data_IF_703132573530
#
_entry.id   IF_703132573530
#
_cell.length_a   1.000
_cell.length_b   1.000
_cell.length_c   1.000
_cell.angle_alpha   90.00
_cell.angle_beta   90.00
_cell.angle_gamma   90.00
#
_symmetry.space_group_name_H-M   'P 1'
#
loop_
_entity.id
_entity.type
_entity.pdbx_description
1 polymer ?
#
# COMPACT_ATOMS: atom_id res chain seq x y z
N UNK A 1 -13.86 8.39 -33.14
CA UNK A 1 -12.93 9.68 -32.84
C UNK A 1 -13.28 9.42 -30.93
N UNK A 2 -12.16 9.22 -30.68
CA UNK A 2 -12.31 9.52 -28.88
C UNK A 2 -12.20 11.04 -29.32
N UNK A 3 -13.35 11.32 -28.29
CA UNK A 3 -13.74 12.53 -27.66
C UNK A 3 -12.70 13.22 -26.54
N UNK A 4 -11.30 13.48 -26.90
CA UNK A 4 -10.03 14.12 -25.75
C UNK A 4 -10.79 15.36 -25.34
N UNK A 5 -10.52 15.50 -24.34
CA UNK A 5 -10.89 16.94 -23.31
C UNK A 5 -9.91 17.46 -22.77
N UNK A 6 -9.93 18.99 -22.91
CA UNK A 6 -8.87 19.68 -21.85
C UNK A 6 -8.44 18.69 -20.32
N UNK A 7 -7.50 18.74 -19.76
CA UNK A 7 -7.42 18.42 -18.49
C UNK A 7 -8.01 19.56 -17.51
N UNK A 8 -9.35 19.47 -16.74
CA UNK A 8 -9.55 20.28 -16.01
C UNK A 8 -9.14 20.22 -14.72
N UNK A 9 -9.23 21.08 -13.54
CA UNK A 9 -8.96 21.13 -12.23
C UNK A 9 -10.45 20.25 -11.92
N UNK A 10 -10.26 19.47 -11.11
CA UNK A 10 -11.97 19.04 -10.75
C UNK A 10 -12.34 19.76 -9.18
N UNK A 11 -11.70 20.67 -8.55
CA UNK A 11 -12.43 21.37 -7.66
C UNK A 11 -12.73 22.85 -8.21
N UNK A 12 -12.42 23.11 -9.17
CA UNK A 12 -12.65 24.70 -9.48
C UNK A 12 -12.92 24.52 -11.16
N UNK A 13 -13.09 23.44 -11.53
CA UNK A 13 -13.53 23.35 -13.36
C UNK A 13 -12.49 24.34 -14.63
N UNK A 14 -11.55 24.70 -13.85
CA UNK A 14 -9.87 25.25 -14.66
C UNK A 14 -9.38 24.44 -15.26
N UNK A 15 -9.00 24.98 -16.22
CA UNK A 15 -7.86 24.53 -17.57
C UNK A 15 -6.73 24.43 -16.15
N UNK A 16 -6.08 23.25 -16.49
CA UNK A 16 -4.52 23.38 -15.67
C UNK A 16 -3.49 23.37 -16.56
N UNK A 17 -2.48 23.49 -16.08
CA UNK A 17 -1.19 23.47 -17.51
C UNK A 17 -0.56 22.41 -16.89
N UNK A 18 0.18 21.58 -18.07
CA UNK A 18 1.03 20.53 -18.43
C UNK A 18 2.14 19.98 -17.01
N UNK A 19 1.82 18.90 -15.97
CA UNK A 19 2.67 19.10 -15.27
C UNK A 19 4.34 19.08 -15.80
N UNK A 20 4.66 19.31 -14.76
CA UNK A 20 6.47 19.31 -15.12
C UNK A 20 7.18 19.20 -13.93
N UNK A 21 8.51 18.43 -13.84
CA UNK A 21 9.59 18.38 -13.05
C UNK A 21 9.60 20.00 -12.32
N UNK A 22 9.47 19.58 -11.09
CA UNK A 22 9.56 20.85 -9.93
C UNK A 22 11.14 21.10 -9.71
N UNK A 23 11.68 20.06 -10.15
CA UNK A 23 12.95 19.86 -9.18
C UNK A 23 13.18 19.60 -7.90
N UNK A 24 12.37 19.56 -6.90
CA UNK A 24 12.55 18.68 -5.54
C UNK A 24 13.45 17.29 -6.09
N UNK A 25 14.42 17.54 -4.83
CA UNK A 25 15.21 16.05 -4.56
C UNK A 25 14.51 14.92 -3.92
N UNK A 26 12.89 14.87 -4.00
CA UNK A 26 12.06 13.76 -3.68
C UNK A 26 11.16 13.78 -4.39
N UNK A 27 11.31 14.42 -5.53
CA UNK A 27 10.01 14.37 -6.80
C UNK A 27 10.62 13.08 -7.95
N UNK A 28 9.54 12.18 -7.89
CA UNK A 28 9.71 11.52 -8.83
C UNK A 28 8.69 11.35 -9.97
N UNK A 29 7.70 11.79 -10.24
CA UNK A 29 6.89 12.38 -10.87
C UNK A 29 6.37 14.26 -10.93
N UNK A 30 5.98 14.12 -12.67
CA UNK A 30 5.82 15.55 -12.72
C UNK A 30 4.70 16.05 -12.55
N UNK A 31 4.67 17.57 -11.87
CA UNK A 31 3.27 18.12 -10.68
C UNK A 31 3.16 19.26 -11.55
N UNK A 32 2.12 20.12 -10.97
CA UNK A 32 1.51 21.38 -11.29
C UNK A 32 0.78 21.70 -10.24
N UNK A 33 0.41 22.98 -10.45
CA UNK A 33 -0.30 23.74 -9.45
C UNK A 33 -1.57 24.58 -10.27
N UNK A 34 -2.86 24.56 -9.52
CA UNK A 34 -3.94 25.07 -10.01
C UNK A 34 -4.29 26.34 -9.07
N UNK A 35 -4.68 27.88 -9.87
CA UNK A 35 -4.75 28.86 -9.05
C UNK A 35 -6.23 28.57 -8.03
N UNK A 36 -6.55 27.23 -8.22
CA UNK A 36 -7.47 27.27 -6.71
C UNK A 36 -6.84 26.61 -5.33
N UNK A 37 -5.47 26.47 -5.88
CA UNK A 37 -4.48 26.21 -4.48
C UNK A 37 -4.37 24.32 -4.73
N UNK A 38 -5.25 23.78 -5.63
CA UNK A 38 -5.16 22.46 -5.67
C UNK A 38 -3.73 22.25 -6.43
N UNK A 39 -3.37 21.09 -6.04
CA UNK A 39 -2.12 20.37 -6.20
C UNK A 39 -2.47 19.52 -7.30
N UNK A 40 -0.93 18.86 -8.06
CA UNK A 40 -1.82 17.83 -9.53
C UNK A 40 -0.73 17.11 -9.38
N UNK A 41 -0.37 15.67 -9.33
CA UNK A 41 0.61 15.25 -10.13
C UNK A 41 0.39 13.72 -10.35
N UNK A 42 0.95 13.59 -12.17
CA UNK A 42 0.88 12.67 -12.97
C UNK A 42 1.66 11.53 -12.84
N UNK A 43 1.04 10.51 -12.51
CA UNK A 43 1.34 8.60 -12.67
C UNK A 43 1.30 8.84 -14.55
N UNK A 44 2.37 8.76 -15.55
CA UNK A 44 1.84 8.41 -16.42
C UNK A 44 1.83 7.04 -16.88
N UNK A 45 1.85 5.77 -15.73
CA UNK A 45 1.46 4.71 -15.91
C UNK A 45 0.37 3.97 -15.22
N UNK A 46 -0.30 4.95 -14.48
CA UNK A 46 -1.56 4.52 -13.78
C UNK A 46 -1.39 3.36 -12.44
N UNK A 47 -0.48 3.40 -12.31
CA UNK A 47 0.28 1.84 -11.64
C UNK A 47 0.93 2.36 -10.10
N UNK A 48 1.90 3.66 -10.20
CA UNK A 48 2.43 4.42 -9.23
C UNK A 48 1.66 5.51 -8.58
N UNK A 49 0.10 5.16 -8.23
CA UNK A 49 -1.07 6.13 -7.74
C UNK A 49 -0.31 6.15 -6.41
N UNK A 50 -0.30 5.34 -5.53
CA UNK A 50 -0.09 5.75 -3.79
C UNK A 50 1.73 6.27 -4.11
N UNK A 51 2.43 6.23 -4.72
CA UNK A 51 3.46 7.21 -4.44
C UNK A 51 3.40 8.58 -5.02
N UNK A 52 2.72 8.73 -6.32
CA UNK A 52 2.33 9.93 -6.41
C UNK A 52 1.18 10.73 -5.68
N UNK A 53 0.73 9.87 -4.99
CA UNK A 53 -0.94 10.62 -4.08
C UNK A 53 -0.07 11.16 -2.69
N UNK A 54 1.27 10.43 -2.35
CA UNK A 54 2.34 10.74 -1.20
C UNK A 54 2.95 12.18 -1.71
N UNK A 55 3.58 12.29 -3.25
CA UNK A 55 4.17 13.18 -3.93
C UNK A 55 3.36 14.32 -3.34
N UNK A 56 1.94 14.09 -3.97
CA UNK A 56 1.05 15.24 -4.13
C UNK A 56 0.51 16.19 -2.62
N UNK A 57 0.61 14.67 -1.73
CA UNK A 57 0.36 15.11 -0.20
C UNK A 57 1.63 16.34 0.38
N UNK A 58 2.88 15.85 -0.02
CA UNK A 58 4.58 16.85 0.02
C UNK A 58 4.24 18.12 0.11
N UNK A 59 3.98 17.92 -1.47
CA UNK A 59 3.54 19.24 -2.70
C UNK A 59 2.73 20.21 -1.53
N UNK A 60 1.72 20.10 -1.14
CA UNK A 60 0.78 20.62 -0.66
C UNK A 60 1.29 20.80 1.02
N UNK A 61 2.62 19.87 1.50
CA UNK A 61 2.75 20.71 2.80
C UNK A 61 3.80 21.55 2.24
N UNK A 62 4.71 21.69 1.04
CA UNK A 62 5.83 22.56 1.04
C UNK A 62 6.85 21.86 0.95
N UNK A 63 6.76 20.59 1.01
CA UNK A 63 8.07 19.39 1.01
C UNK A 63 7.94 18.96 2.75
N UNK A 64 7.40 19.53 3.69
CA UNK A 64 7.15 19.12 5.24
C UNK A 64 6.37 17.90 5.29
N UNK A 65 7.61 16.64 5.59
CA UNK A 65 7.00 15.23 5.92
C UNK A 65 6.36 15.10 6.95
N UNK A 66 6.22 15.91 8.02
CA UNK A 66 5.58 15.63 9.28
C UNK A 66 4.42 16.23 9.53
N UNK A 67 4.68 17.46 8.82
CA UNK A 67 3.09 18.17 8.42
C UNK A 67 2.01 17.26 6.99
N UNK A 68 2.62 16.64 6.26
CA UNK A 68 1.90 15.61 5.07
C UNK A 68 1.13 14.62 5.56
N UNK A 69 1.72 13.89 6.78
CA UNK A 69 1.30 13.05 7.83
C UNK A 69 0.42 12.93 8.76
N UNK A 70 0.26 13.81 9.35
CA UNK A 70 -0.55 14.94 10.05
C UNK A 70 -2.22 15.08 9.64
N UNK A 71 -1.92 15.32 8.21
CA UNK A 71 -3.42 15.51 7.78
C UNK A 71 -4.00 14.56 7.86
N UNK A 72 -5.19 14.52 7.63
CA UNK A 72 -6.51 13.60 8.02
C UNK A 72 -7.28 13.92 6.70
N UNK A 73 -7.51 12.71 5.86
CA UNK A 73 -8.31 12.45 5.28
C UNK A 73 -10.04 13.30 5.10
N UNK A 74 -10.51 13.84 4.15
CA UNK A 74 -11.80 14.55 4.44
C UNK A 74 -11.92 15.62 5.38
N UNK A 75 -11.11 15.84 6.26
CA UNK A 75 -10.85 17.12 7.38
C UNK A 75 -9.92 17.93 6.64
N UNK A 76 -8.65 17.65 6.46
CA UNK A 76 -7.55 18.80 6.24
C UNK A 76 -7.96 18.72 4.78
N UNK A 77 -7.72 17.80 3.97
CA UNK A 77 -7.87 17.68 2.37
C UNK A 77 -8.91 17.21 1.76
N UNK A 78 -9.05 17.47 0.72
CA UNK A 78 -9.54 16.68 -0.74
C UNK A 78 -8.74 16.10 -1.71
N UNK A 79 -9.15 14.60 -2.32
CA UNK A 79 -8.26 14.25 -3.35
C UNK A 79 -9.47 13.73 -4.34
N UNK A 80 -8.83 14.15 -5.63
CA UNK A 80 -9.62 13.53 -6.68
C UNK A 80 -8.55 12.96 -7.29
N UNK A 81 -8.93 11.62 -8.60
CA UNK A 81 -8.37 10.94 -9.29
C UNK A 81 -8.91 11.45 -10.85
N UNK A 82 -7.90 11.81 -11.90
CA UNK A 82 -8.42 11.89 -13.13
C UNK A 82 -7.91 10.77 -13.78
N UNK A 83 -8.47 10.28 -14.35
CA UNK A 83 -8.56 8.75 -14.89
C UNK A 83 -8.23 9.44 -16.74
N UNK A 84 -7.33 8.04 -17.32
CA UNK A 84 -7.19 8.49 -18.65
C UNK A 84 -6.67 9.54 -18.89
N UNK A 85 -5.88 9.90 -18.72
CA UNK A 85 -4.82 11.31 -18.57
C UNK A 85 -3.60 10.57 -19.62
N UNK A 86 -3.37 11.28 -20.54
CA UNK A 86 -2.02 11.27 -21.43
C UNK A 86 -1.30 12.48 -21.04
N UNK A 87 -0.06 12.64 -20.76
CA UNK A 87 0.88 13.72 -20.52
C UNK A 87 1.45 14.21 -21.60
N UNK A 88 1.84 13.75 -22.86
CA UNK A 88 2.02 14.04 -24.24
C UNK A 88 0.88 14.94 -24.76
N UNK A 89 -0.45 14.25 -24.78
CA UNK A 89 -1.03 15.65 -25.60
C UNK A 89 -1.83 16.67 -24.32
N UNK A 90 -1.61 16.37 -23.37
CA UNK A 90 -2.23 16.97 -21.90
C UNK A 90 -3.60 17.07 -22.00
N UNK A 91 -4.14 15.90 -22.62
CA UNK A 91 -5.67 15.69 -22.47
C UNK A 91 -6.21 14.37 -21.81
N UNK A 92 -7.76 14.06 -21.61
CA UNK A 92 -8.11 13.64 -20.97
C UNK A 92 -8.53 13.03 -21.67
N UNK A 93 -9.20 11.65 -22.09
CA UNK A 93 -9.81 10.47 -22.70
C UNK A 93 -11.25 10.06 -22.04
N UNK A 94 -12.27 10.16 -22.27
CA UNK A 94 -13.27 9.75 -21.14
C UNK A 94 -14.16 8.40 -21.81
N UNK A 95 -14.41 8.17 -21.87
CA UNK A 95 -15.60 7.12 -21.40
C UNK A 95 -15.05 5.64 -21.06
N UNK A 96 -15.13 4.50 -20.31
CA UNK A 96 -14.66 3.80 -19.67
C UNK A 96 -15.47 2.39 -20.82
N UNK A 97 -16.63 2.56 -21.62
CA UNK A 97 -16.85 1.80 -22.55
C UNK A 97 -16.29 1.95 -23.83
N UNK A 98 -15.81 2.61 -23.89
CA UNK A 98 -14.71 2.62 -25.17
C UNK A 98 -13.01 2.78 -24.68
N UNK A 99 -12.50 0.95 -25.67
CA UNK A 99 -11.11 0.56 -25.02
C UNK A 99 -10.09 2.04 -24.79
N UNK A 100 -10.07 2.33 -24.23
CA UNK A 100 -9.13 3.30 -23.96
C UNK A 100 -7.52 3.19 -23.78
N UNK A 101 -6.44 2.93 -24.84
CA UNK A 101 -5.08 2.34 -24.34
C UNK A 101 -4.74 3.42 -23.17
N UNK A 102 -5.12 4.66 -22.93
CA UNK A 102 -4.74 5.81 -21.96
C UNK A 102 -4.28 4.99 -20.80
N UNK A 103 -3.74 5.00 -19.64
CA UNK A 103 -3.47 4.34 -18.24
C UNK A 103 -3.15 5.60 -17.58
N UNK A 104 -2.76 6.56 -18.13
CA UNK A 104 -1.75 7.66 -17.39
C UNK A 104 -2.84 8.45 -16.06
N UNK A 105 -2.64 8.87 -15.03
CA UNK A 105 -3.59 9.34 -14.00
C UNK A 105 -3.19 10.78 -13.84
N UNK A 106 -3.81 11.68 -13.62
CA UNK A 106 -3.83 13.19 -12.43
C UNK A 106 -4.01 12.91 -11.40
N UNK A 107 -3.07 12.77 -10.55
CA UNK A 107 -3.97 12.62 -8.71
C UNK A 107 -4.09 14.32 -8.48
N UNK A 108 -4.94 15.16 -8.36
CA UNK A 108 -5.04 16.15 -7.46
C UNK A 108 -5.35 16.06 -5.91
N UNK A 109 -5.03 17.05 -5.18
CA UNK A 109 -5.18 17.37 -3.63
C UNK A 109 -5.12 18.83 -3.82
N UNK A 110 -6.09 18.82 -2.69
CA UNK A 110 -6.52 20.55 -1.93
C UNK A 110 -6.35 20.94 -0.39
N UNK A 111 -5.47 21.26 -0.13
CA UNK A 111 -6.02 21.82 1.15
C UNK A 111 -7.51 22.27 1.61
N UNK A 112 -7.73 21.91 2.87
CA UNK A 112 -8.94 22.84 3.55
C UNK A 112 -8.93 24.31 3.38
N UNK A 113 -9.78 24.86 3.46
CA UNK A 113 -9.82 26.46 2.72
C UNK A 113 -8.72 27.42 4.22
N UNK A 114 -9.17 26.52 5.50
CA UNK A 114 -8.34 27.05 6.92
C UNK A 114 -6.89 26.49 6.94
N UNK A 115 -6.34 25.59 6.14
CA UNK A 115 -5.31 25.17 6.05
C UNK A 115 -4.08 25.80 4.93
N UNK A 116 -5.03 26.02 3.98
CA UNK A 116 -4.69 26.94 2.82
C UNK A 116 -4.06 28.14 3.05
N UNK A 117 -4.72 29.12 4.15
CA UNK A 117 -4.55 29.99 4.32
C UNK A 117 -3.33 30.35 5.35
N UNK A 118 -3.04 29.44 5.99
CA UNK A 118 -2.06 29.16 6.62
C UNK A 118 -0.79 28.59 6.30
N UNK A 119 0.59 29.22 6.61
CA UNK A 119 1.52 29.18 6.17
C UNK A 119 2.16 27.36 6.88
N UNK A 120 2.85 26.86 5.78
CA UNK A 120 3.27 25.49 6.45
C UNK A 120 3.82 25.67 7.36
N UNK A 121 4.64 26.55 8.30
CA UNK A 121 5.54 26.80 9.49
C UNK A 121 4.64 26.47 10.57
N UNK A 122 3.03 27.92 9.94
CA UNK A 122 2.14 27.79 11.26
C UNK A 122 1.15 26.48 11.35
N UNK A 123 1.38 25.86 10.34
CA UNK A 123 0.97 24.61 10.22
C UNK A 123 1.62 23.58 11.17
N UNK A 124 2.40 23.44 10.50
CA UNK A 124 3.73 22.71 11.46
C UNK A 124 3.99 22.86 12.62
N UNK A 125 3.59 24.09 13.06
CA UNK A 125 3.37 24.75 14.80
C UNK A 125 2.37 24.52 15.47
N UNK A 126 1.11 24.53 15.07
CA UNK A 126 -0.29 23.48 15.69
C UNK A 126 -0.26 21.97 15.32
N UNK A 127 0.31 21.58 14.55
CA UNK A 127 0.65 19.95 14.91
C UNK A 127 1.31 19.31 15.81
N UNK A 128 2.33 20.45 16.00
CA UNK A 128 3.95 20.08 16.53
C UNK A 128 2.75 20.44 18.19
N UNK A 129 2.39 21.42 17.94
CA UNK A 129 1.62 21.54 19.60
C UNK A 129 0.65 20.53 20.04
N UNK A 130 0.01 19.60 18.94
CA UNK A 130 -0.84 18.66 19.30
C UNK A 130 0.61 16.76 19.85
N UNK A 131 1.69 17.09 19.14
CA UNK A 131 2.44 16.09 19.49
C UNK A 131 2.70 16.13 20.77
N UNK A 132 1.94 15.21 21.74
CA UNK A 132 2.43 14.45 22.81
C UNK A 132 4.32 13.83 22.54
N UNK A 133 4.87 14.51 23.05
CA UNK A 133 6.38 13.94 22.71
C UNK A 133 6.27 12.52 23.49
N UNK A 134 6.37 11.03 22.69
CA UNK A 134 6.32 10.24 23.70
C UNK A 134 7.33 9.96 24.24
N UNK A 135 7.30 9.61 25.58
CA UNK A 135 8.93 9.38 26.58
C UNK A 135 8.72 7.91 26.98
N UNK A 136 9.81 7.45 26.38
CA UNK A 136 9.73 5.66 26.67
C UNK A 136 9.73 5.48 27.95
N UNK A 137 9.11 4.60 28.55
CA UNK A 137 8.45 4.50 29.85
C UNK A 137 9.86 3.74 30.98
N UNK A 138 9.47 4.49 32.41
CA UNK A 138 10.53 4.76 33.06
C UNK A 138 11.10 2.92 33.43
N UNK A 139 12.01 3.10 33.19
CA UNK A 139 13.43 1.59 33.08
C UNK A 139 13.82 1.05 31.37
N UNK A 140 13.02 1.78 30.67
CA UNK A 140 13.47 0.96 29.08
C UNK A 140 14.47 2.23 28.67
N UNK A 141 14.57 1.62 28.06
CA UNK A 141 16.39 2.32 26.93
C UNK A 141 16.54 2.41 25.69
N UNK A 142 15.63 2.76 24.65
CA UNK A 142 15.76 2.77 23.52
C UNK A 142 17.24 2.44 22.94
N UNK A 143 17.67 1.32 22.01
CA UNK A 143 18.56 1.12 21.64
C UNK A 143 18.85 0.96 20.11
N UNK A 144 19.48 0.92 19.64
CA UNK A 144 19.88 0.59 18.71
C UNK A 144 19.90 -1.05 18.24
N UNK A 145 19.28 -2.01 17.34
CA UNK A 145 19.79 -3.23 17.87
C UNK A 145 20.56 -3.65 16.61
N UNK A 146 21.74 -5.18 16.80
CA UNK A 146 22.07 -5.59 15.66
C UNK A 146 20.98 -6.42 14.91
N UNK A 147 21.75 -6.74 14.03
CA UNK A 147 20.22 -8.02 12.95
C UNK A 147 20.08 -9.47 13.73
N UNK A 148 21.47 -10.00 14.13
CA UNK A 148 21.09 -10.79 15.28
C UNK A 148 20.48 -10.59 16.56
N UNK A 149 20.67 -9.77 17.30
CA UNK A 149 19.34 -9.15 18.42
C UNK A 149 18.33 -9.39 17.93
N UNK A 150 17.31 -8.83 16.83
CA UNK A 150 16.47 -8.66 15.95
C UNK A 150 16.33 -10.43 15.80
N UNK A 151 17.20 -11.19 15.67
CA UNK A 151 16.53 -12.21 14.88
C UNK A 151 16.51 -13.20 16.34
N UNK A 152 17.53 -13.09 17.44
CA UNK A 152 17.01 -13.97 18.45
C UNK A 152 15.66 -13.08 18.98
N UNK A 153 15.52 -11.68 19.05
CA UNK A 153 14.16 -12.08 19.37
C UNK A 153 12.98 -12.33 18.98
N UNK A 154 12.91 -12.65 17.29
CA UNK A 154 11.93 -13.32 16.89
C UNK A 154 11.97 -14.64 16.91
N UNK A 155 13.22 -15.14 17.27
CA UNK A 155 12.96 -16.78 17.68
C UNK A 155 12.20 -17.04 19.04
N UNK A 156 12.29 -15.97 19.91
CA UNK A 156 12.14 -15.91 21.27
C UNK A 156 10.52 -15.69 21.26
N UNK A 157 9.92 -15.18 20.34
CA UNK A 157 8.67 -14.52 20.30
C UNK A 157 8.21 -13.24 21.16
N UNK A 158 9.34 -12.21 20.98
CA UNK A 158 9.69 -10.77 21.74
C UNK A 158 8.91 -9.90 20.46
N UNK A 159 8.37 -9.99 19.35
CA UNK A 159 8.18 -9.15 18.45
C UNK A 159 8.34 -7.62 19.45
N UNK A 160 7.73 -7.40 20.29
CA UNK A 160 6.63 -6.37 21.02
C UNK A 160 8.04 -5.44 21.65
N UNK A 161 8.96 -6.26 21.60
CA UNK A 161 10.17 -5.34 21.96
C UNK A 161 11.11 -4.55 20.83
N UNK A 162 11.39 -5.73 20.26
CA UNK A 162 11.32 -4.81 18.30
C UNK A 162 10.53 -3.68 18.50
N UNK A 163 9.32 -3.99 18.37
CA UNK A 163 8.37 -2.71 17.96
C UNK A 163 9.08 -1.72 18.82
N UNK A 164 8.94 -1.98 19.97
CA UNK A 164 9.39 -1.20 20.86
C UNK A 164 10.71 -0.21 20.63
N UNK A 165 11.73 -0.69 20.56
CA UNK A 165 13.02 -0.18 20.15
C UNK A 165 12.71 0.66 18.56
N UNK A 166 12.07 0.26 17.71
CA UNK A 166 11.66 0.83 16.38
C UNK A 166 11.01 2.16 16.78
N UNK A 167 9.74 2.35 17.58
CA UNK A 167 8.99 3.25 17.81
C UNK A 167 9.58 4.45 18.02
N UNK A 168 10.84 4.11 18.87
CA UNK A 168 12.10 5.31 19.71
C UNK A 168 13.18 5.41 19.08
N UNK A 169 13.33 4.54 18.24
CA UNK A 169 14.74 4.57 17.52
C UNK A 169 14.57 4.03 15.70
N UNK A 170 13.75 4.77 14.71
CA UNK A 170 13.01 3.98 13.56
C UNK A 170 14.21 3.61 13.29
N UNK A 171 15.46 3.88 13.20
CA UNK A 171 16.70 3.17 11.87
C UNK A 171 16.42 1.91 12.31
N UNK A 172 16.01 0.88 13.27
CA UNK A 172 15.75 0.01 13.74
C UNK A 172 15.07 -0.79 12.60
N UNK A 173 13.71 -0.32 11.71
CA UNK A 173 13.51 -0.54 10.84
C UNK A 173 14.35 -1.15 9.62
N UNK A 174 15.04 -0.64 9.06
CA UNK A 174 16.18 -0.82 8.28
C UNK A 174 16.96 -1.82 8.48
N UNK A 175 17.21 -1.99 9.88
CA UNK A 175 17.68 -3.45 10.15
C UNK A 175 16.98 -4.70 10.19
N UNK A 176 15.90 -4.58 10.72
CA UNK A 176 14.25 -5.02 11.07
C UNK A 176 13.76 -5.44 9.34
N UNK A 177 14.30 -4.72 8.49
CA UNK A 177 14.08 -5.30 7.16
C UNK A 177 14.93 -6.46 6.52
N UNK A 178 16.39 -6.21 6.80
CA UNK A 178 17.16 -6.95 6.23
C UNK A 178 17.03 -8.34 7.16
N UNK A 179 16.33 -8.72 7.90
CA UNK A 179 15.60 -10.28 8.24
C UNK A 179 15.24 -10.78 7.43
N UNK A 180 13.86 -10.15 6.45
CA UNK A 180 13.35 -10.30 5.11
C UNK A 180 13.98 -11.43 3.94
N UNK A 181 15.46 -11.55 4.26
CA UNK A 181 16.69 -12.48 3.66
C UNK A 181 17.35 -12.99 4.43
N UNK A 182 16.50 -13.56 5.18
CA UNK A 182 17.18 -14.64 5.87
C UNK A 182 16.62 -16.20 5.35
N UNK A 183 17.68 -16.54 5.65
CA UNK A 183 17.27 -18.46 4.77
C UNK A 183 16.61 -19.51 5.65
N UNK A 184 15.68 -18.75 6.69
CA UNK A 184 15.41 -19.50 7.51
C UNK A 184 13.55 -18.89 7.39
N UNK A 185 12.64 -19.72 6.67
CA UNK A 185 11.54 -19.14 6.25
C UNK A 185 10.62 -18.82 7.15
N UNK A 186 10.46 -19.04 8.54
CA UNK A 186 9.80 -18.85 9.81
C UNK A 186 10.18 -17.23 10.49
N UNK A 187 11.56 -16.90 10.15
CA UNK A 187 12.24 -15.62 10.69
C UNK A 187 11.66 -14.58 9.34
N UNK A 188 11.70 -14.88 8.67
CA UNK A 188 11.12 -14.19 7.53
C UNK A 188 9.41 -13.96 7.63
N UNK A 189 9.02 -14.68 7.54
CA UNK A 189 7.34 -14.59 8.22
C UNK A 189 6.87 -13.35 9.20
N UNK A 190 7.69 -13.63 10.06
CA UNK A 190 7.72 -13.23 11.63
C UNK A 190 8.02 -11.95 11.89
N UNK A 191 9.63 -11.34 10.48
CA UNK A 191 9.86 -10.09 10.21
C UNK A 191 8.79 -9.52 9.75
N UNK A 192 8.07 -9.89 8.64
CA UNK A 192 7.15 -9.29 7.85
C UNK A 192 6.30 -8.96 8.41
N UNK A 193 5.37 -9.50 9.29
CA UNK A 193 4.23 -9.36 10.48
C UNK A 193 4.77 -8.15 11.54
N UNK A 194 6.30 -8.38 11.64
CA UNK A 194 6.56 -7.51 13.03
C UNK A 194 7.80 -6.04 12.36
N UNK A 195 7.47 -6.15 11.52
CA UNK A 195 7.61 -4.78 10.23
C UNK A 195 6.18 -4.11 9.91
N UNK A 196 4.75 -4.56 9.90
CA UNK A 196 3.72 -3.85 9.97
C UNK A 196 3.46 -3.34 11.03
N UNK A 197 3.62 -4.00 12.16
CA UNK A 197 3.50 -3.24 13.55
C UNK A 197 4.58 -2.27 13.82
N UNK A 198 5.77 -2.40 13.17
CA UNK A 198 7.03 -1.62 13.95
C UNK A 198 6.37 -0.54 13.37
N UNK A 199 6.14 -0.56 12.03
CA UNK A 199 5.69 0.50 10.41
C UNK A 199 4.75 1.47 11.41
N UNK A 200 3.44 0.47 11.81
CA UNK A 200 2.60 1.63 12.60
C UNK A 200 3.41 2.50 13.77
N UNK A 201 4.03 1.36 14.38
CA UNK A 201 4.37 2.49 15.81
C UNK A 201 5.22 3.45 15.47
N UNK A 202 6.04 3.27 14.63
CA UNK A 202 6.95 4.85 13.93
C UNK A 202 6.07 5.51 13.33
N UNK A 203 5.07 5.50 12.72
CA UNK A 203 3.62 6.22 11.95
C UNK A 203 3.70 7.52 13.05
N UNK A 204 3.43 7.06 13.88
CA UNK A 204 2.74 7.88 14.54
C UNK A 204 3.94 9.17 14.78
N UNK A 205 5.27 9.00 15.04
CA UNK A 205 6.29 10.16 15.40
C UNK A 205 6.95 10.49 14.06
N UNK A 206 7.29 8.90 13.64
CA UNK A 206 8.04 9.82 12.19
C UNK A 206 7.74 9.12 10.79
N UNK A 207 5.75 9.86 10.06
CA UNK A 207 5.30 9.37 8.75
C UNK A 207 5.83 9.17 8.00
N UNK A 208 7.10 9.94 7.73
CA UNK A 208 8.00 10.19 6.41
C UNK A 208 8.92 8.57 6.15
N UNK A 209 9.50 8.33 7.20
CA UNK A 209 10.08 6.94 7.53
C UNK A 209 9.14 5.58 7.30
N UNK A 210 8.35 5.50 7.57
CA UNK A 210 6.98 4.52 7.23
C UNK A 210 6.87 4.60 5.86
N UNK A 211 6.84 5.76 5.32
CA UNK A 211 6.11 5.99 3.50
C UNK A 211 7.49 5.59 2.86
N UNK A 212 8.58 6.14 3.31
CA UNK A 212 9.90 5.84 2.35
C UNK A 212 9.87 4.07 3.02
N UNK A 213 9.53 3.85 3.95
CA UNK A 213 9.74 1.97 4.02
C UNK A 213 8.62 1.54 2.91
N UNK A 214 7.59 1.58 2.55
CA UNK A 214 6.89 1.44 1.54
C UNK A 214 7.24 1.28 -0.15
N UNK A 215 7.87 2.91 -0.35
CA UNK A 215 8.35 3.02 -1.47
C UNK A 215 9.26 2.05 -1.67
N UNK A 216 10.57 1.68 -0.70
CA UNK A 216 11.51 1.37 -0.98
C UNK A 216 11.06 -0.43 -1.04
N UNK A 217 10.33 -0.71 -0.14
CA UNK A 217 9.55 -2.50 -0.61
C UNK A 217 9.10 -2.14 -1.84
N UNK A 218 8.17 -1.58 -2.30
CA UNK A 218 7.38 -1.85 -3.71
C UNK A 218 8.55 -1.67 -4.85
N UNK A 219 9.67 -0.81 -4.79
CA UNK A 219 10.75 -0.65 -5.74
C UNK A 219 11.97 -1.49 -5.68
N UNK A 220 11.84 -2.76 -4.44
CA UNK A 220 13.12 -3.62 -4.57
C UNK A 220 12.33 -4.57 -4.85
N UNK A 221 10.88 -5.16 -5.18
CA UNK A 221 10.37 -5.67 -5.68
C UNK A 221 10.16 -5.71 -7.11
N UNK A 222 10.38 -4.48 -7.51
CA UNK A 222 10.29 -4.57 -9.23
C UNK A 222 11.85 -4.50 -9.56
N UNK A 223 12.99 -4.52 -8.64
CA UNK A 223 14.61 -4.71 -9.11
C UNK A 223 14.83 -6.19 -9.33
N UNK A 224 14.48 -6.81 -10.26
CA UNK A 224 14.10 -7.96 -10.65
C UNK A 224 15.55 -9.05 -10.03
N UNK A 225 16.83 -8.44 -9.59
CA UNK A 225 18.13 -8.70 -9.10
C UNK A 225 17.86 -9.36 -7.78
N UNK A 226 17.14 -9.45 -7.03
CA UNK A 226 16.89 -10.35 -5.85
C UNK A 226 15.75 -9.91 -5.44
N UNK A 227 15.00 -11.25 -5.66
CA UNK A 227 13.20 -11.72 -5.32
C UNK A 227 13.15 -10.97 -3.83
N UNK A 228 12.69 -10.10 -3.63
CA UNK A 228 12.56 -9.42 -2.62
C UNK A 228 11.60 -10.31 -1.52
N UNK A 229 11.99 -11.13 -1.19
CA UNK A 229 10.70 -12.60 0.07
C UNK A 229 10.43 -11.21 0.95
N UNK A 230 9.05 -11.18 0.59
CA UNK A 230 8.62 -11.17 2.36
C UNK A 230 8.38 -9.18 1.92
N UNK A 231 8.79 -8.55 0.79
CA UNK A 231 8.26 -6.97 0.55
C UNK A 231 7.01 -6.76 -0.01
N UNK A 232 6.18 -7.34 -0.87
CA UNK A 232 5.13 -7.65 -0.61
C UNK A 232 3.80 -7.30 -0.01
N UNK A 233 4.57 -8.80 0.89
CA UNK A 233 3.74 -9.06 2.11
C UNK A 233 4.20 -7.52 3.40
N UNK A 234 5.20 -7.11 3.44
CA UNK A 234 5.09 -6.68 4.86
C UNK A 234 3.98 -5.39 4.19
N UNK A 235 4.59 -4.33 2.78
CA UNK A 235 3.43 -3.59 2.21
C UNK A 235 1.97 -4.23 2.63
N UNK A 236 1.36 -5.07 2.55
CA UNK A 236 0.26 -5.69 2.64
C UNK A 236 -0.25 -5.50 4.26
N UNK A 237 0.82 -5.99 5.53
CA UNK A 237 0.90 -5.71 6.45
C UNK A 237 0.70 -4.31 6.74
N UNK A 238 1.56 -3.24 6.05
CA UNK A 238 1.54 -2.28 6.28
C UNK A 238 -0.20 -1.07 6.22
N UNK A 239 -0.59 -1.47 4.73
CA UNK A 239 -1.93 -1.18 4.55
C UNK A 239 -3.07 -1.68 5.35
N UNK A 240 -3.11 -3.31 5.66
CA UNK A 240 -3.58 -3.64 6.56
C UNK A 240 -4.17 -2.81 7.95
N UNK A 241 -2.97 -2.28 8.83
CA UNK A 241 -2.79 -1.69 9.31
C UNK A 241 -3.45 -0.52 9.50
N UNK A 242 -2.92 0.64 8.68
CA UNK A 242 -3.29 2.24 7.99
C UNK A 242 -3.89 1.78 6.75
N UNK A 243 -5.03 1.18 6.70
CA UNK A 243 -5.83 1.25 5.82
C UNK A 243 -5.92 2.64 4.71
N UNK A 244 -6.80 3.85 5.68
CA UNK A 244 -7.05 5.14 5.26
C UNK A 244 -5.66 5.99 4.64
N UNK A 245 -4.49 5.46 5.40
CA UNK A 245 -3.44 6.27 5.09
C UNK A 245 -2.64 5.67 3.36
N UNK A 246 -2.62 4.53 3.63
CA UNK A 246 -2.04 3.40 2.73
C UNK A 246 -2.96 2.66 1.57
N UNK A 247 -4.07 3.08 1.41
CA UNK A 247 -5.04 2.12 0.68
C UNK A 247 -4.56 2.07 -0.72
N UNK A 248 -4.02 3.67 -1.23
CA UNK A 248 -3.92 3.56 -2.18
C UNK A 248 -3.27 2.48 -3.28
N UNK A 249 -1.93 2.40 -2.52
CA UNK A 249 -1.02 1.45 -3.16
C UNK A 249 -1.46 0.03 -3.60
N UNK A 250 -2.90 -0.74 -2.67
CA UNK A 250 -3.63 -1.30 -3.84
C UNK A 250 -3.66 -1.45 -4.57
N UNK A 251 -3.65 -0.66 -5.76
CA UNK A 251 -3.18 -0.28 -7.38
C UNK A 251 -1.44 -1.09 -7.42
N UNK A 252 -0.80 -0.80 -6.67
CA UNK A 252 0.79 -1.15 -7.18
C UNK A 252 0.26 -2.83 -6.73
N UNK A 253 -0.14 -3.58 -5.92
CA UNK A 253 -0.18 -4.82 -5.66
C UNK A 253 -0.84 -5.11 -6.85
N UNK A 254 -2.27 -5.02 -6.91
CA UNK A 254 -2.59 -5.61 -7.80
C UNK A 254 -1.84 -5.46 -8.62
N UNK A 255 -1.04 -4.25 -9.63
CA UNK A 255 -0.23 -4.18 -10.92
C UNK A 255 0.63 -5.79 -10.82
N UNK A 256 1.08 -6.07 -9.59
CA UNK A 256 2.16 -7.17 -9.41
C UNK A 256 1.74 -8.55 -9.82
N UNK A 257 0.56 -8.75 -9.67
CA UNK A 257 -0.31 -10.51 -10.22
C UNK A 257 -0.01 -10.19 -12.14
N UNK A 258 0.10 -9.68 -12.77
CA UNK A 258 0.90 -9.59 -14.05
C UNK A 258 1.77 -10.45 -14.37
N UNK A 259 2.51 -10.34 -12.94
CA UNK A 259 3.80 -11.05 -13.16
C UNK A 259 4.48 -12.87 -12.45
N UNK A 260 4.41 -13.61 -12.87
CA UNK A 260 4.19 -14.54 -11.99
C UNK A 260 4.92 -14.64 -10.81
N UNK A 261 5.54 -14.27 -10.87
CA UNK A 261 7.21 -14.48 -9.94
C UNK A 261 6.68 -13.49 -8.62
N UNK A 262 5.44 -12.41 -8.62
CA UNK A 262 5.08 -11.93 -7.62
C UNK A 262 3.72 -12.32 -7.33
N UNK A 263 2.76 -12.78 -7.67
CA UNK A 263 1.57 -13.32 -7.35
C UNK A 263 1.61 -14.00 -5.99
N UNK A 264 2.31 -14.71 -5.49
CA UNK A 264 2.15 -15.47 -4.48
C UNK A 264 2.63 -13.96 -2.95
N UNK A 265 3.38 -13.31 -2.81
CA UNK A 265 3.75 -12.09 -2.40
C UNK A 265 2.42 -10.97 -2.46
N UNK A 266 2.19 -10.87 -3.98
CA UNK A 266 0.89 -9.99 -4.18
C UNK A 266 -0.48 -10.25 -3.43
N UNK A 267 -0.87 -11.96 -3.76
CA UNK A 267 -2.01 -12.36 -2.81
C UNK A 267 -2.01 -12.22 -1.71
N UNK A 268 -1.20 -12.80 -1.20
CA UNK A 268 -1.00 -12.25 0.17
C UNK A 268 -1.04 -11.53 0.91
N UNK A 269 -0.44 -10.47 0.32
CA UNK A 269 -0.50 -9.42 0.83
C UNK A 269 -1.81 -8.58 0.61
N UNK A 270 -2.58 -8.58 -0.28
CA UNK A 270 -3.85 -8.30 -0.69
C UNK A 270 -5.00 -9.27 0.48
N UNK A 271 -4.77 -10.30 0.68
CA UNK A 271 -5.09 -11.40 1.65
C UNK A 271 -5.56 -10.90 2.82
N UNK A 272 -4.45 -10.34 3.27
CA UNK A 272 -4.54 -9.47 4.57
C UNK A 272 -5.34 -8.22 4.87
N UNK A 273 -4.99 -7.39 3.64
CA UNK A 273 -5.93 -6.07 3.58
C UNK A 273 -7.34 -6.14 3.54
N UNK A 274 -7.76 -7.61 2.71
CA UNK A 274 -9.03 -7.87 2.21
C UNK A 274 -9.29 -8.43 4.08
N UNK A 275 -8.77 -8.87 4.68
CA UNK A 275 -9.07 -9.09 7.04
C UNK A 275 -9.43 -7.67 7.37
N UNK A 276 -8.62 -6.85 7.01
CA UNK A 276 -8.64 -5.61 7.67
C UNK A 276 -10.05 -4.81 7.10
N UNK A 277 -9.99 -4.38 5.70
CA UNK A 277 -10.65 -3.40 5.17
C UNK A 277 -10.87 -4.08 3.44
N UNK A 278 -12.08 -5.09 3.35
CA UNK A 278 -12.16 -5.62 2.34
C UNK A 278 -12.71 -4.69 1.02
N UNK A 279 -13.34 -3.45 1.24
CA UNK A 279 -13.83 -2.46 0.67
C UNK A 279 -12.43 -2.19 -0.42
N UNK A 280 -11.16 -1.85 0.08
CA UNK A 280 -10.01 -1.91 -0.61
C UNK A 280 -9.78 -2.17 -1.69
N UNK A 281 -10.31 -4.11 -1.73
CA UNK A 281 -10.17 -4.77 -2.80
C UNK A 281 -11.68 -4.51 -3.73
N UNK A 282 -12.75 -4.75 -3.41
CA UNK A 282 -14.26 -4.32 -4.07
C UNK A 282 -13.97 -3.41 -4.76
N UNK A 283 -13.53 -2.06 -4.86
CA UNK A 283 -13.45 -1.13 -5.31
C UNK A 283 -12.66 -1.16 -6.31
N UNK A 284 -11.73 -1.87 -6.91
CA UNK A 284 -10.24 -2.01 -7.37
C UNK A 284 -10.99 -3.16 -8.93
N UNK A 285 -9.94 -3.26 -9.62
CA UNK A 285 -9.64 -4.11 -10.79
C UNK A 285 -9.96 -5.82 -10.26
N UNK A 286 -10.52 -6.10 -9.33
CA UNK A 286 -10.68 -7.28 -8.66
C UNK A 286 -10.50 -8.96 -9.32
N UNK A 287 -10.81 -8.47 -11.05
CA UNK A 287 -11.45 -9.26 -12.06
C UNK A 287 -10.12 -10.08 -11.91
N UNK A 288 -8.66 -9.40 -12.40
CA UNK A 288 -7.43 -10.16 -12.08
C UNK A 288 -7.40 -10.89 -11.04
N UNK A 289 -7.78 -11.32 -9.94
CA UNK A 289 -7.66 -12.16 -8.99
C UNK A 289 -8.56 -13.30 -9.33
N UNK A 290 -9.81 -13.20 -9.90
CA UNK A 290 -11.09 -13.96 -10.25
C UNK A 290 -10.15 -15.07 -11.47
N UNK A 291 -9.37 -14.25 -12.87
CA UNK A 291 -8.73 -15.28 -13.15
C UNK A 291 -7.42 -15.72 -12.43
N UNK A 292 -6.42 -15.79 -11.57
CA UNK A 292 -5.69 -16.39 -10.81
C UNK A 292 -6.57 -17.48 -9.82
N UNK A 293 -7.77 -17.72 -9.64
CA UNK A 293 -8.40 -19.15 -9.34
C UNK A 293 -8.32 -20.30 -10.43
N UNK A 294 -7.57 -19.82 -11.45
CA UNK A 294 -7.22 -21.09 -12.77
C UNK A 294 -6.11 -21.21 -13.33
N UNK A 295 -5.52 -20.43 -12.21
CA UNK A 295 -3.56 -20.24 -12.17
C UNK A 295 -3.42 -21.90 -12.41
N UNK A 296 -1.72 -22.40 -12.80
CA UNK A 296 -1.26 -23.42 -12.92
C UNK A 296 -0.70 -23.88 -11.31
N UNK A 297 -0.48 -22.84 -10.85
CA UNK A 297 0.14 -23.01 -9.07
C UNK A 297 -0.52 -23.16 -8.38
N UNK A 298 -0.64 -24.14 -8.05
CA UNK A 298 -1.75 -24.58 -6.48
C UNK A 298 -2.03 -23.61 -5.31
N UNK A 299 -0.28 -22.69 -4.91
CA UNK A 299 -0.39 -21.57 -4.58
C UNK A 299 -0.91 -20.60 -4.40
N UNK A 300 -0.87 -20.35 -5.88
CA UNK A 300 -1.83 -19.09 -6.33
C UNK A 300 -2.91 -19.01 -6.21
N UNK A 301 -3.77 -20.18 -6.60
CA UNK A 301 -5.17 -20.34 -6.15
C UNK A 301 -5.50 -20.48 -4.98
N UNK A 302 -4.72 -20.80 -4.46
CA UNK A 302 -5.15 -21.06 -2.74
C UNK A 302 -5.30 -19.32 -2.54
N UNK A 303 -4.08 -18.64 -2.40
CA UNK A 303 -4.09 -17.51 -2.00
C UNK A 303 -5.12 -16.81 -2.76
N UNK A 304 -5.19 -17.06 -4.32
CA UNK A 304 -6.71 -16.18 -4.80
C UNK A 304 -8.08 -16.30 -3.87
N UNK A 305 -8.02 -17.63 -3.87
CA UNK A 305 -9.39 -18.37 -2.78
C UNK A 305 -9.33 -17.51 -1.28
N UNK A 306 -8.32 -17.17 -0.76
CA UNK A 306 -8.71 -16.59 0.65
C UNK A 306 -8.53 -15.00 0.01
N UNK A 307 -8.25 -14.28 -0.63
CA UNK A 307 -8.32 -13.02 -1.06
C UNK A 307 -10.23 -12.90 -1.25
N UNK A 308 -10.28 -13.78 -2.77
CA UNK A 308 -12.00 -13.93 -2.86
C UNK A 308 -12.83 -13.85 -1.59
N UNK A 309 -12.59 -14.75 -0.43
CA UNK A 309 -13.71 -15.01 0.81
C UNK A 309 -13.37 -14.03 1.78
N UNK A 310 -12.19 -13.22 2.06
CA UNK A 310 -12.04 -11.92 2.84
C UNK A 310 -12.68 -10.63 2.03
N UNK A 311 -12.17 -10.64 0.89
CA UNK A 311 -13.38 -9.63 0.01
C UNK A 311 -14.21 -9.73 -0.41
N UNK A 312 -14.75 -10.52 0.22
CA UNK A 312 -16.69 -11.21 0.09
C UNK A 312 -16.54 -10.64 -1.88
N UNK A 313 -16.10 -11.35 -2.47
CA UNK A 313 -15.93 -11.46 -3.88
C UNK A 313 -17.39 -12.15 -4.35
N UNK A 314 -18.73 -12.23 -4.49
CA UNK A 314 -19.07 -13.33 -4.79
C UNK A 314 -19.22 -14.00 -6.25
N UNK A 315 -18.41 -13.54 -7.17
CA UNK A 315 -18.21 -13.35 -8.32
C UNK A 315 -17.30 -14.18 -8.55
N UNK A 316 -16.52 -14.88 -7.34
CA UNK A 316 -15.78 -16.13 -7.85
C UNK A 316 -16.57 -17.07 -7.16
N UNK A 317 -17.57 -17.74 -6.98
CA UNK A 317 -18.35 -18.60 -6.71
C UNK A 317 -18.66 -19.79 -7.47
N UNK A 318 -18.40 -19.40 -8.91
CA UNK A 318 -18.87 -20.34 -10.04
C UNK A 318 -17.10 -21.22 -10.06
N UNK A 319 -16.17 -20.50 -10.16
CA UNK A 319 -15.04 -20.62 -9.99
C UNK A 319 -14.03 -21.66 -8.87
N UNK A 320 -15.01 -21.26 -7.68
CA UNK A 320 -14.30 -21.82 -6.47
C UNK A 320 -14.97 -23.03 -6.63
N UNK A 321 -16.07 -23.39 -7.16
CA UNK A 321 -16.97 -24.44 -7.28
C UNK A 321 -15.94 -25.24 -8.03
N UNK A 322 -15.61 -25.10 -9.13
CA UNK A 322 -14.11 -25.97 -10.17
C UNK A 322 -13.16 -26.47 -8.96
N UNK A 323 -12.80 -25.53 -7.60
CA UNK A 323 -11.72 -25.83 -6.90
C UNK A 323 -12.07 -27.03 -6.13
N UNK A 324 -13.69 -27.07 -6.24
CA UNK A 324 -13.87 -28.52 -4.81
C UNK A 324 -13.52 -29.49 -4.86
N UNK A 325 -12.82 -29.93 -6.51
CA UNK A 325 -12.02 -31.20 -7.27
C UNK A 325 -10.27 -31.17 -6.69
N UNK A 326 -10.00 -29.79 -6.41
CA UNK A 326 -8.64 -29.70 -6.42
C UNK A 326 -7.90 -30.29 -4.88
N UNK A 327 -7.06 -31.29 -5.14
CA UNK A 327 -6.51 -31.95 -3.68
C UNK A 327 -5.14 -31.51 -3.88
N UNK A 328 -4.90 -30.24 -4.30
CA UNK A 328 -3.36 -29.97 -4.28
C UNK A 328 -2.82 -29.72 -2.69
N UNK A 329 -1.96 -30.23 -2.54
CA UNK A 329 -1.79 -29.67 -0.98
C UNK A 329 -0.68 -28.78 -0.96
N UNK A 330 -0.38 -27.33 -0.32
CA UNK A 330 -0.16 -26.65 -0.29
C UNK A 330 0.51 -25.90 1.33
N UNK A 331 1.85 -25.95 1.14
CA UNK A 331 1.76 -25.14 2.89
C UNK A 331 1.87 -23.41 2.68
N UNK A 332 0.95 -23.19 3.99
CA UNK A 332 0.38 -21.72 3.93
C UNK A 332 1.18 -21.53 5.07
N UNK A 333 1.71 -19.79 5.36
CA UNK A 333 1.59 -19.44 6.77
C UNK A 333 0.39 -18.92 7.58
N UNK A 334 0.07 -19.41 8.58
CA UNK A 334 -0.94 -18.89 9.48
C UNK A 334 -0.11 -17.09 10.16
N UNK A 335 -0.49 -16.15 10.14
CA UNK A 335 -0.49 -15.01 10.63
C UNK A 335 -0.34 -15.00 12.16
N UNK A 336 -2.11 -15.43 12.54
CA UNK A 336 -2.25 -15.38 13.71
C UNK A 336 -1.65 -16.71 15.03
N UNK A 337 -1.51 -17.57 14.30
CA UNK A 337 -0.35 -19.29 14.68
C UNK A 337 1.18 -18.22 14.62
N UNK A 338 1.53 -18.27 13.52
CA UNK A 338 2.84 -18.34 13.25
C UNK A 338 3.39 -19.45 12.66
N UNK A 339 2.55 -20.04 12.45
CA UNK A 339 3.61 -21.61 11.62
C UNK A 339 2.88 -21.48 10.17
N UNK A 340 3.20 -22.90 9.44
CA UNK A 340 3.24 -23.29 8.49
C UNK A 340 1.95 -23.93 8.79
N UNK A 341 1.14 -24.13 8.25
CA UNK A 341 -0.13 -25.40 7.84
C UNK A 341 -0.27 -25.81 6.26
N UNK A 342 -0.15 -27.04 6.41
CA UNK A 342 -0.54 -27.60 5.07
C UNK A 342 -2.11 -27.87 4.67
N UNK A 343 -2.34 -27.26 3.96
CA UNK A 343 -4.27 -27.12 3.43
C UNK A 343 -4.24 -27.52 1.57
N UNK A 344 -5.48 -28.30 1.83
CA UNK A 344 -5.40 -28.43 0.54
C UNK A 344 -6.01 -27.49 -0.40
N UNK A 345 -6.05 -26.75 -1.73
CA UNK A 345 -7.18 -26.23 -2.43
C UNK A 345 -8.70 -26.53 -1.57
N UNK A 346 -9.18 -27.81 -2.74
CA UNK A 346 -10.31 -28.26 -2.44
C UNK A 346 -10.84 -27.80 -0.55
N UNK A 347 -10.33 -27.68 0.22
CA UNK A 347 -10.37 -27.35 1.50
C UNK A 347 -10.78 -25.55 1.72
N UNK A 348 -10.17 -24.83 1.16
CA UNK A 348 -10.05 -23.94 0.95
C UNK A 348 -11.08 -23.47 0.25
N UNK A 349 -11.39 -23.50 -0.95
CA UNK A 349 -11.98 -23.11 -1.90
C UNK A 349 -13.91 -23.92 -1.19
N UNK A 350 -13.64 -24.64 0.08
CA UNK A 350 -15.06 -25.09 0.51
C UNK A 350 -15.01 -23.81 1.13
N UNK A 351 -14.38 -23.71 2.21
CA UNK A 351 -14.40 -22.66 3.26
C UNK A 351 -15.14 -21.34 2.63
N UNK A 352 -14.29 -21.01 1.64
CA UNK A 352 -14.49 -19.92 1.38
C UNK A 352 -16.45 -19.77 0.27
N UNK A 353 -16.71 -20.49 -0.52
CA UNK A 353 -18.00 -20.74 -1.19
C UNK A 353 -18.82 -20.40 0.30
N UNK A 354 -18.56 -21.20 1.74
CA UNK A 354 -19.47 -21.35 2.80
C UNK A 354 -20.04 -19.52 3.20
N UNK A 355 -18.64 -19.03 2.82
CA UNK A 355 -18.40 -17.70 3.65
C UNK A 355 -19.44 -17.08 2.75
N UNK A 356 -19.27 -17.30 1.04
CA UNK A 356 -19.43 -16.09 0.49
C UNK A 356 -21.01 -16.72 -0.04
N UNK A 357 -21.44 -17.54 0.55
CA UNK A 357 -22.96 -17.62 0.24
C UNK A 357 -24.02 -16.95 1.63
N UNK A 358 -23.34 -16.84 2.50
CA UNK A 358 -23.97 -16.13 3.61
C UNK A 358 -23.72 -14.64 3.57
N UNK A 359 -22.80 -13.90 2.34
CA UNK A 359 -23.12 -12.46 2.46
C UNK A 359 -24.24 -12.46 1.47
#
# INVERSE_FOLDING_TARGET
MLKAKPALCPFCGRPVAPPQNLGFQFSDFDAGFCDCGAIYVSDVTGHNRGAAFVEALLLACGGNWDLAWELDPEEDYQEYVVEHYDQKSHQVFGDPSERVNVRGVLIFLRLSDELRELSAEKIAKLKAERRLKEIPPPGFKPKRLRRQEIENLLRENKEKEIVFHCRFMPVNLSILRKVLYSADPLLRWKAVLTLGEAAQAVLKTRPDITADLIKRLIYSSADSAASAWGALETVGEIIRREPDRFGLFVKNLLAFLKYPEFRPGALWALYRIAQGKPTLIKNERYWMILELLEDKDPLVKALATLVCQHAGLIDALPKLEELLGDQSTIEIFDPEEKIFKNVTVATLAREAIKTLERI
#
